data_IF_387256809488
#
_entry.id   IF_387256809488
#
_cell.length_a   1.000
_cell.length_b   1.000
_cell.length_c   1.000
_cell.angle_alpha   90.00
_cell.angle_beta   90.00
_cell.angle_gamma   90.00
#
_symmetry.space_group_name_H-M   'P 1'
#
loop_
_entity.id
_entity.type
_entity.pdbx_description
1 polymer ?
#
# COMPACT_ATOMS: atom_id res chain seq x y z
N UNK A 1 53.61 7.68 -26.57
CA UNK A 1 53.22 7.08 -27.39
C UNK A 1 53.31 7.40 -28.73
N UNK A 2 53.36 9.16 -29.15
CA UNK A 2 53.25 9.13 -30.27
C UNK A 2 54.97 9.27 -31.09
N UNK A 3 55.76 9.21 -29.82
CA UNK A 3 57.60 9.42 -30.37
C UNK A 3 57.68 7.94 -30.47
N UNK A 4 56.78 6.22 -30.37
CA UNK A 4 57.39 5.39 -30.22
C UNK A 4 56.37 4.74 -31.19
N UNK A 5 55.66 5.48 -31.63
CA UNK A 5 55.13 4.98 -33.29
C UNK A 5 54.71 5.87 -34.08
N UNK A 6 54.72 5.70 -35.43
CA UNK A 6 54.44 6.50 -36.32
C UNK A 6 52.72 6.80 -37.05
N UNK A 7 52.18 5.87 -36.10
CA UNK A 7 50.87 5.63 -36.29
C UNK A 7 49.81 6.78 -35.98
N UNK A 8 49.18 7.41 -37.83
CA UNK A 8 47.91 8.06 -37.23
C UNK A 8 46.85 7.96 -37.01
N UNK A 9 46.31 6.40 -36.63
CA UNK A 9 45.81 6.26 -35.86
C UNK A 9 45.77 6.11 -34.47
N UNK A 10 46.85 6.46 -33.78
CA UNK A 10 47.08 6.70 -31.91
C UNK A 10 46.51 7.45 -32.06
N UNK A 11 46.52 8.82 -33.29
CA UNK A 11 46.28 10.35 -32.96
C UNK A 11 44.50 10.37 -33.14
N UNK A 12 43.49 9.43 -33.13
CA UNK A 12 42.69 9.39 -32.95
C UNK A 12 42.41 9.16 -32.21
N UNK A 13 43.18 7.68 -31.45
CA UNK A 13 42.66 6.88 -30.27
C UNK A 13 42.89 8.26 -28.90
N UNK A 14 43.88 9.33 -28.99
CA UNK A 14 44.42 10.17 -28.48
C UNK A 14 43.07 10.98 -28.11
N UNK A 15 42.64 11.31 -29.29
CA UNK A 15 41.04 11.95 -29.00
C UNK A 15 40.42 11.49 -28.68
N UNK A 16 39.99 10.57 -28.85
CA UNK A 16 38.99 9.45 -28.08
C UNK A 16 39.14 9.16 -26.64
N UNK A 17 40.77 9.07 -26.56
CA UNK A 17 41.04 9.54 -24.89
C UNK A 17 40.88 10.65 -24.07
N UNK A 18 41.03 11.73 -25.12
CA UNK A 18 41.03 12.91 -24.45
C UNK A 18 38.98 13.32 -24.33
N UNK A 19 38.32 12.57 -24.82
CA UNK A 19 36.66 13.22 -24.87
C UNK A 19 36.18 12.41 -23.51
N UNK A 20 36.95 11.40 -23.66
CA UNK A 20 36.67 10.75 -22.36
C UNK A 20 37.29 10.99 -20.99
N UNK A 21 38.46 11.57 -20.76
CA UNK A 21 38.73 12.14 -19.51
C UNK A 21 37.72 13.80 -19.22
N UNK A 22 37.03 13.88 -20.37
CA UNK A 22 36.49 15.21 -20.08
C UNK A 22 34.81 15.38 -19.74
N UNK A 23 34.58 13.48 -19.89
CA UNK A 23 33.37 13.11 -19.30
C UNK A 23 33.25 12.51 -18.04
N UNK A 24 34.59 12.05 -17.82
CA UNK A 24 35.18 11.39 -16.70
C UNK A 24 34.84 12.59 -15.26
N UNK A 25 35.36 13.57 -15.84
CA UNK A 25 35.67 15.01 -15.08
C UNK A 25 33.99 15.44 -14.57
N UNK A 26 33.22 15.44 -16.05
CA UNK A 26 32.17 16.12 -15.53
C UNK A 26 31.18 15.53 -14.50
N UNK A 27 31.41 13.46 -14.97
CA UNK A 27 30.74 13.20 -14.31
C UNK A 27 31.45 13.02 -12.52
N UNK A 28 32.76 13.70 -12.46
CA UNK A 28 32.96 13.24 -10.70
C UNK A 28 32.09 14.58 -10.31
N UNK A 29 32.26 16.21 -11.00
CA UNK A 29 31.53 17.14 -10.72
C UNK A 29 30.02 16.84 -10.14
N UNK A 30 29.11 16.13 -10.85
CA UNK A 30 27.82 15.52 -10.85
C UNK A 30 27.73 14.85 -9.58
N UNK A 31 28.84 13.85 -9.48
CA UNK A 31 28.65 13.27 -8.19
C UNK A 31 28.70 13.51 -6.86
N UNK A 32 29.91 14.95 -7.24
CA UNK A 32 30.13 16.10 -6.14
C UNK A 32 28.45 16.92 -5.42
N UNK A 33 28.04 16.86 -6.94
CA UNK A 33 26.46 17.20 -6.38
C UNK A 33 25.08 17.08 -5.97
N UNK A 34 25.43 15.39 -6.30
CA UNK A 34 24.66 14.31 -5.80
C UNK A 34 25.05 13.81 -4.10
N UNK A 35 26.49 14.16 -3.84
CA UNK A 35 27.12 13.80 -2.62
C UNK A 35 26.65 15.13 -1.94
N UNK A 36 26.79 16.36 -2.42
CA UNK A 36 26.14 17.44 -1.39
C UNK A 36 24.32 17.24 -1.08
N UNK A 37 24.02 16.75 -1.79
CA UNK A 37 22.40 16.59 -2.34
C UNK A 37 21.77 15.84 -0.75
N UNK A 38 22.57 14.59 -1.55
CA UNK A 38 22.51 13.45 -0.12
C UNK A 38 22.96 13.77 1.22
N UNK A 39 23.77 14.76 1.21
CA UNK A 39 24.46 15.33 2.66
C UNK A 39 23.15 15.87 2.81
N UNK A 40 22.98 17.30 1.89
CA UNK A 40 21.91 18.24 2.92
C UNK A 40 20.45 17.96 3.08
N UNK A 41 20.26 17.01 3.01
CA UNK A 41 19.29 16.25 3.19
C UNK A 41 18.62 15.23 4.24
N UNK A 42 18.52 15.74 5.93
CA UNK A 42 17.72 15.54 6.53
C UNK A 42 15.97 15.34 7.02
N UNK A 43 15.56 16.14 5.38
CA UNK A 43 14.44 16.29 6.04
C UNK A 43 13.74 16.17 4.18
N UNK A 44 12.44 15.25 4.11
CA UNK A 44 11.95 15.03 2.78
C UNK A 44 11.19 16.50 2.05
N UNK A 45 11.13 17.58 2.82
CA UNK A 45 10.80 18.69 2.44
C UNK A 45 11.52 19.43 1.18
N UNK A 46 12.81 19.27 1.13
CA UNK A 46 13.30 20.47 0.27
C UNK A 46 14.03 20.03 -0.80
N UNK A 47 13.97 18.91 -1.17
CA UNK A 47 13.61 18.67 -2.54
C UNK A 47 12.95 18.55 -3.56
N UNK A 48 13.22 19.34 -4.63
CA UNK A 48 11.96 19.67 -6.09
C UNK A 48 11.91 17.60 -6.16
N UNK A 49 10.86 17.34 -6.29
CA UNK A 49 10.47 16.00 -6.57
C UNK A 49 10.89 15.85 -8.10
N UNK A 50 10.87 16.55 -8.36
CA UNK A 50 11.87 16.54 -10.39
C UNK A 50 13.19 16.23 -10.30
N UNK A 51 13.85 16.63 -9.38
CA UNK A 51 15.64 17.00 -9.66
C UNK A 51 15.70 15.33 -9.94
N UNK A 52 15.07 14.68 -8.79
CA UNK A 52 16.32 13.04 -9.32
C UNK A 52 15.95 12.69 -10.00
N UNK A 53 14.41 12.13 -10.22
CA UNK A 53 14.51 11.57 -11.63
C UNK A 53 14.76 12.31 -12.66
N UNK A 54 15.35 13.32 -12.86
CA UNK A 54 15.74 13.98 -14.15
C UNK A 54 17.47 13.98 -13.81
N UNK A 55 18.08 13.83 -12.64
CA UNK A 55 19.38 13.26 -12.43
C UNK A 55 19.95 12.08 -13.16
N UNK A 56 18.81 10.76 -13.04
CA UNK A 56 18.69 9.65 -13.18
C UNK A 56 18.52 9.47 -14.67
N UNK A 57 17.41 10.73 -15.20
CA UNK A 57 17.56 10.35 -16.83
C UNK A 57 18.48 10.53 -17.89
N UNK A 58 19.90 11.39 -16.78
CA UNK A 58 21.29 11.34 -17.36
C UNK A 58 21.81 10.64 -17.58
N UNK A 59 21.67 9.75 -16.27
CA UNK A 59 22.58 8.64 -15.64
C UNK A 59 22.31 7.30 -16.94
N UNK A 60 21.16 7.42 -16.98
CA UNK A 60 20.82 6.38 -18.13
C UNK A 60 21.07 6.61 -19.35
N UNK A 61 21.11 8.01 -19.96
CA UNK A 61 21.42 8.79 -21.21
C UNK A 61 22.72 8.58 -21.24
N UNK A 62 24.43 8.62 -20.05
CA UNK A 62 25.28 8.75 -20.32
C UNK A 62 25.88 7.33 -20.19
N UNK A 63 25.07 6.07 -19.63
CA UNK A 63 25.40 5.14 -19.70
C UNK A 63 25.11 3.97 -21.11
N UNK A 64 24.17 4.80 -21.96
CA UNK A 64 24.48 4.16 -23.32
C UNK A 64 24.86 4.60 -24.25
N UNK A 65 25.69 6.47 -23.81
CA UNK A 65 26.40 6.79 -24.56
C UNK A 65 27.79 6.27 -24.43
N UNK A 66 28.30 5.33 -23.56
CA UNK A 66 29.28 4.90 -23.04
C UNK A 66 29.64 3.46 -23.42
N UNK A 67 28.39 2.95 -24.03
CA UNK A 67 27.89 1.89 -24.55
C UNK A 67 28.71 1.98 -26.13
N UNK A 68 27.98 3.12 -26.65
CA UNK A 68 28.76 3.78 -27.87
C UNK A 68 29.77 3.99 -28.16
N UNK A 69 30.24 4.29 -27.01
CA UNK A 69 31.81 5.09 -27.18
C UNK A 69 32.73 3.91 -27.43
N UNK A 70 32.10 2.63 -26.41
CA UNK A 70 32.83 1.16 -27.02
C UNK A 70 33.08 0.85 -28.17
N UNK A 71 31.87 1.02 -28.99
CA UNK A 71 31.64 0.56 -30.25
C UNK A 71 32.81 1.59 -31.41
N UNK A 72 33.09 2.33 -31.46
CA UNK A 72 33.57 3.77 -31.34
C UNK A 72 35.25 3.04 -31.18
N UNK A 73 35.59 2.63 -29.96
CA UNK A 73 37.07 2.08 -29.54
C UNK A 73 36.82 0.63 -30.56
N UNK A 74 36.23 -0.22 -30.30
CA UNK A 74 36.39 -1.38 -30.88
C UNK A 74 36.60 -0.66 -32.64
N UNK A 75 36.09 -0.16 -33.15
CA UNK A 75 36.07 0.21 -34.67
C UNK A 75 37.81 0.76 -34.92
N UNK A 76 37.81 1.50 -34.28
CA UNK A 76 39.36 2.13 -34.28
C UNK A 76 40.16 0.45 -33.82
N UNK A 77 39.95 0.17 -33.48
CA UNK A 77 40.84 -1.15 -33.23
C UNK A 77 41.03 -2.30 -34.68
N UNK A 78 39.86 -2.50 -35.16
CA UNK A 78 39.62 -3.19 -36.06
C UNK A 78 39.96 -2.67 -37.23
N UNK A 79 39.98 -1.39 -37.67
CA UNK A 79 40.15 -0.79 -38.86
C UNK A 79 41.57 -1.00 -39.76
N UNK A 80 41.80 -2.17 -40.17
CA UNK A 80 42.81 -1.71 -40.95
C UNK A 80 43.82 -0.67 -41.57
N UNK A 81 45.02 0.05 -40.72
CA UNK A 81 45.85 1.00 -41.44
C UNK A 81 46.56 1.20 -42.67
N UNK A 82 45.78 1.63 -43.84
CA UNK A 82 46.45 1.68 -44.82
C UNK A 82 47.90 2.04 -45.31
N UNK A 83 48.30 2.94 -44.50
CA UNK A 83 49.61 3.39 -43.88
C UNK A 83 50.67 2.39 -43.17
N UNK A 84 50.05 1.77 -42.12
CA UNK A 84 50.76 0.35 -41.81
C UNK A 84 51.29 -0.73 -43.03
N UNK A 85 51.92 -0.26 -43.93
CA UNK A 85 51.70 -1.82 -44.85
C UNK A 85 53.20 -2.30 -44.94
N UNK A 86 53.59 -3.42 -45.09
CA UNK A 86 54.93 -4.42 -44.70
C UNK A 86 55.84 -3.30 -45.91
N UNK A 87 55.44 -3.02 -47.38
CA UNK A 87 55.83 -1.89 -48.52
C UNK A 87 56.72 -1.19 -47.49
N UNK A 88 56.29 0.21 -46.56
CA UNK A 88 56.46 1.07 -46.25
C UNK A 88 57.44 1.11 -44.72
N UNK A 89 57.28 0.01 -43.98
CA UNK A 89 57.94 0.00 -42.79
C UNK A 89 58.48 -2.04 -42.40
N UNK A 90 59.53 -1.67 -41.50
CA UNK A 90 59.92 -3.09 -41.07
C UNK A 90 58.57 -3.73 -40.24
N UNK A 91 58.54 -5.14 -40.42
CA UNK A 91 57.69 -5.98 -40.02
C UNK A 91 57.58 -5.96 -38.33
N UNK A 92 58.77 -5.51 -37.83
CA UNK A 92 59.08 -5.54 -36.53
C UNK A 92 58.35 -4.12 -36.23
N UNK A 93 58.60 -3.31 -36.78
CA UNK A 93 57.69 -1.78 -36.18
C UNK A 93 56.10 -2.23 -36.34
N UNK A 94 55.78 -2.66 -37.71
CA UNK A 94 54.57 -3.07 -37.84
C UNK A 94 54.20 -3.97 -36.18
N UNK A 95 55.01 -4.53 -36.35
CA UNK A 95 54.18 -6.05 -35.09
C UNK A 95 54.16 -4.97 -33.63
N UNK A 96 54.84 -3.89 -33.09
CA UNK A 96 54.72 -3.38 -31.86
C UNK A 96 53.86 -2.16 -32.31
N UNK A 97 53.74 -1.65 -33.24
CA UNK A 97 52.47 -0.62 -33.54
C UNK A 97 51.09 -1.21 -33.09
N UNK A 98 51.01 -2.12 -33.92
CA UNK A 98 50.27 -3.33 -33.41
C UNK A 98 49.75 -3.63 -32.29
N UNK A 99 50.62 -4.14 -31.45
CA UNK A 99 50.56 -4.55 -30.18
C UNK A 99 50.35 -3.46 -29.18
N UNK A 100 50.76 -2.14 -29.24
CA UNK A 100 50.63 -0.90 -29.05
C UNK A 100 49.35 -0.42 -29.01
N UNK A 101 48.45 -0.49 -30.26
CA UNK A 101 46.93 -0.40 -29.98
C UNK A 101 45.99 -1.33 -29.56
N UNK A 102 46.60 -2.46 -29.41
CA UNK A 102 45.44 -3.67 -29.01
C UNK A 102 45.86 -2.87 -27.36
N UNK A 103 46.68 -2.89 -26.56
CA UNK A 103 46.93 -2.36 -25.46
C UNK A 103 46.09 -1.24 -24.84
N UNK A 104 46.30 -0.37 -26.02
CA UNK A 104 45.67 1.27 -25.51
C UNK A 104 43.79 1.15 -25.80
N UNK A 105 43.63 0.46 -26.89
CA UNK A 105 42.28 0.53 -27.05
C UNK A 105 41.52 -0.85 -25.98
N UNK A 106 42.29 -1.85 -25.29
CA UNK A 106 41.98 -2.51 -24.04
C UNK A 106 42.18 -1.34 -22.86
N UNK A 107 42.93 -0.91 -22.91
CA UNK A 107 42.89 -0.08 -21.20
C UNK A 107 41.88 1.29 -21.57
N UNK A 108 41.62 1.58 -22.48
CA UNK A 108 40.67 2.89 -22.93
C UNK A 108 39.22 2.34 -22.63
N UNK A 109 39.00 1.15 -23.40
CA UNK A 109 37.91 -0.14 -22.41
C UNK A 109 37.71 -0.19 -21.30
N UNK A 110 38.83 -0.69 -21.06
CA UNK A 110 38.80 -0.95 -19.57
C UNK A 110 38.31 0.34 -18.25
N UNK A 111 38.90 1.58 -18.77
CA UNK A 111 38.53 2.39 -18.43
C UNK A 111 36.84 2.88 -17.89
N UNK A 112 36.36 2.94 -19.65
CA UNK A 112 35.08 2.75 -19.72
C UNK A 112 34.41 2.32 -19.13
N UNK A 113 34.17 0.86 -18.86
CA UNK A 113 33.93 -0.21 -17.94
C UNK A 113 33.39 0.22 -17.04
N UNK A 114 34.94 0.26 -16.49
CA UNK A 114 35.15 0.85 -14.91
C UNK A 114 34.26 2.24 -14.69
N UNK A 115 34.52 3.32 -15.54
CA UNK A 115 32.76 4.65 -15.20
C UNK A 115 31.80 4.32 -15.42
N UNK A 116 31.07 3.41 -16.51
CA UNK A 116 29.67 2.86 -16.59
C UNK A 116 29.96 2.21 -15.07
N UNK A 117 30.29 0.94 -14.46
CA UNK A 117 30.46 0.48 -13.47
C UNK A 117 30.00 1.68 -12.04
N UNK A 118 30.73 2.66 -12.13
CA UNK A 118 30.25 3.79 -11.08
C UNK A 118 29.30 4.14 -11.18
N UNK A 119 28.79 4.63 -12.27
CA UNK A 119 27.31 5.13 -12.39
C UNK A 119 26.30 4.23 -12.63
N UNK A 120 26.32 3.21 -12.53
CA UNK A 120 25.36 2.10 -11.71
C UNK A 120 25.63 1.92 -10.76
N UNK A 121 26.40 2.25 -9.76
CA UNK A 121 26.55 2.32 -8.35
C UNK A 121 25.77 3.48 -7.81
N UNK A 122 25.70 4.90 -8.49
CA UNK A 122 25.51 5.68 -8.27
C UNK A 122 24.07 5.76 -8.32
N UNK A 123 23.45 5.23 -9.57
CA UNK A 123 22.20 5.08 -9.98
C UNK A 123 21.61 4.27 -8.53
N UNK A 124 22.01 3.05 -8.23
CA UNK A 124 21.41 2.20 -7.14
C UNK A 124 21.35 2.72 -5.69
N UNK A 125 21.85 3.59 -5.40
CA UNK A 125 22.04 4.73 -4.13
C UNK A 125 21.11 5.52 -4.60
N UNK A 126 20.79 6.20 -5.52
CA UNK A 126 19.53 7.16 -5.44
C UNK A 126 18.23 6.54 -5.48
N UNK A 127 18.31 5.06 -6.07
CA UNK A 127 17.04 4.51 -6.88
C UNK A 127 16.51 4.18 -4.75
N UNK A 128 17.85 3.74 -4.38
CA UNK A 128 17.20 3.24 -2.44
C UNK A 128 16.56 4.79 -1.81
N UNK A 129 17.18 5.57 -1.74
CA UNK A 129 16.85 6.93 -1.49
C UNK A 129 15.60 7.41 -1.59
N UNK A 130 15.23 7.65 -3.00
CA UNK A 130 14.23 7.83 -4.11
C UNK A 130 12.95 6.92 -3.15
N UNK A 131 13.29 5.56 -3.34
CA UNK A 131 12.10 4.80 -1.83
C UNK A 131 11.87 4.71 -0.98
N UNK A 132 12.81 5.27 0.10
CA UNK A 132 13.09 5.66 1.38
C UNK A 132 12.35 7.38 1.57
N UNK A 133 12.60 7.86 0.53
CA UNK A 133 11.81 9.06 0.73
C UNK A 133 10.38 8.57 0.06
N UNK A 134 9.88 8.13 -0.54
CA UNK A 134 8.55 7.64 -1.07
C UNK A 134 7.72 6.99 0.38
N UNK A 135 8.62 6.37 0.98
CA UNK A 135 8.01 5.61 2.06
C UNK A 135 7.58 6.84 3.48
N UNK A 136 8.84 7.67 3.77
CA UNK A 136 8.35 8.79 4.60
C UNK A 136 7.21 9.86 4.06
N UNK A 137 6.70 10.16 2.94
CA UNK A 137 5.47 10.45 2.18
C UNK A 137 4.60 9.93 2.50
N UNK A 138 4.78 8.21 2.54
CA UNK A 138 3.44 7.49 2.76
C UNK A 138 2.83 7.18 3.68
N UNK A 139 4.11 7.11 5.07
CA UNK A 139 3.66 6.93 6.60
C UNK A 139 2.93 8.56 6.66
N UNK A 140 3.40 9.80 6.71
CA UNK A 140 3.14 11.16 6.73
C UNK A 140 1.30 10.74 5.90
N UNK A 141 1.32 10.44 5.11
CA UNK A 141 -0.38 10.18 4.23
C UNK A 141 -0.98 9.00 5.08
N UNK A 142 -0.24 8.05 5.20
CA UNK A 142 -1.52 7.08 6.46
C UNK A 142 -1.54 7.58 7.20
N UNK A 143 -0.62 8.57 8.32
CA UNK A 143 -0.70 8.97 9.30
C UNK A 143 -1.79 9.88 9.24
N UNK A 144 -2.20 10.42 8.36
CA UNK A 144 -3.21 11.45 8.13
C UNK A 144 -4.41 10.93 8.36
N UNK A 145 -4.72 9.99 6.66
CA UNK A 145 -5.59 9.25 6.64
C UNK A 145 -5.91 8.42 8.05
N UNK A 146 -5.32 7.98 8.89
CA UNK A 146 -5.37 7.36 9.91
C UNK A 146 -6.55 8.50 10.93
N UNK A 147 -5.70 9.59 11.33
CA UNK A 147 -6.23 10.52 11.65
C UNK A 147 -7.44 11.14 10.93
N UNK A 148 -7.77 11.11 9.74
CA UNK A 148 -9.28 11.57 9.04
C UNK A 148 -10.21 10.31 9.51
N UNK A 149 -9.49 9.15 9.28
CA UNK A 149 -10.22 7.71 9.40
C UNK A 149 -10.93 7.75 11.12
N UNK A 150 -9.96 8.72 12.19
CA UNK A 150 -10.68 8.69 13.72
C UNK A 150 -11.71 9.95 13.47
N UNK A 151 -11.65 10.64 13.02
CA UNK A 151 -12.91 11.75 12.64
C UNK A 151 -13.74 11.61 12.29
N UNK A 152 -13.88 10.56 11.12
CA UNK A 152 -14.73 10.02 10.26
C UNK A 152 -15.84 9.24 11.11
N UNK A 153 -15.22 8.59 12.69
CA UNK A 153 -15.04 7.48 13.46
C UNK A 153 -17.01 8.42 14.09
N UNK A 154 -15.94 9.65 14.34
CA UNK A 154 -16.40 10.12 15.78
C UNK A 154 -17.89 11.34 15.32
N UNK A 155 -17.66 11.38 13.52
CA UNK A 155 -19.01 12.02 13.39
C UNK A 155 -20.22 10.82 13.12
N UNK A 156 -19.44 9.65 12.97
CA UNK A 156 -20.67 8.71 13.05
C UNK A 156 -21.09 8.15 13.92
N UNK A 157 -20.03 7.94 15.31
CA UNK A 157 -21.05 8.10 16.40
C UNK A 157 -21.94 8.74 16.95
N UNK A 158 -21.32 10.37 16.68
CA UNK A 158 -22.50 11.57 16.95
C UNK A 158 -23.91 10.94 16.58
N UNK A 159 -23.69 10.79 14.60
CA UNK A 159 -25.28 10.48 14.15
C UNK A 159 -25.97 9.20 14.78
N UNK A 160 -25.00 8.07 15.41
CA UNK A 160 -25.98 7.14 15.41
C UNK A 160 -26.44 7.35 16.93
N UNK A 161 -26.25 7.97 17.59
CA UNK A 161 -27.05 8.23 19.00
C UNK A 161 -27.82 10.02 18.75
N UNK A 162 -27.88 10.31 17.88
CA UNK A 162 -28.51 11.54 17.52
C UNK A 162 -29.54 10.95 16.65
N UNK A 163 -29.55 10.15 15.88
CA UNK A 163 -30.68 9.88 14.71
C UNK A 163 -32.03 9.30 15.10
N UNK A 164 -31.97 8.37 16.23
CA UNK A 164 -32.96 7.53 17.02
C UNK A 164 -34.10 8.53 17.91
N UNK A 165 -33.39 9.84 18.38
CA UNK A 165 -34.18 10.37 19.37
C UNK A 165 -34.89 11.97 18.14
N UNK A 166 -34.38 12.04 17.25
CA UNK A 166 -34.45 12.45 15.67
C UNK A 166 -35.86 12.40 15.16
N UNK A 167 -35.84 10.98 15.05
CA UNK A 167 -36.95 9.90 14.35
C UNK A 167 -38.39 10.39 15.61
N UNK A 168 -38.19 9.81 16.73
CA UNK A 168 -39.23 10.01 17.55
C UNK A 168 -39.77 11.17 17.50
N UNK A 169 -39.07 12.44 17.62
CA UNK A 169 -39.70 14.00 18.11
C UNK A 169 -39.79 14.18 16.32
N UNK A 170 -39.69 13.93 15.80
CA UNK A 170 -40.07 14.30 13.93
C UNK A 170 -41.59 13.30 14.40
N UNK A 171 -41.73 11.93 14.50
CA UNK A 171 -42.99 11.01 14.60
C UNK A 171 -43.70 11.70 15.78
N UNK A 172 -43.78 12.00 16.94
CA UNK A 172 -44.73 12.92 17.70
C UNK A 172 -45.05 14.40 17.54
N UNK A 173 -43.78 15.07 16.94
CA UNK A 173 -43.81 16.36 15.90
C UNK A 173 -44.37 16.57 14.48
N UNK A 174 -44.92 15.79 14.68
CA UNK A 174 -46.22 15.66 13.69
C UNK A 174 -47.72 15.56 13.92
N UNK A 175 -48.83 16.28 13.78
CA UNK A 175 -49.57 16.07 14.81
C UNK A 175 -50.88 14.72 14.45
N UNK A 176 -50.39 14.13 15.34
CA UNK A 176 -50.89 12.57 15.83
C UNK A 176 -52.03 12.90 16.65
N UNK A 177 -52.52 14.15 16.20
CA UNK A 177 -53.98 14.87 17.44
C UNK A 177 -55.53 13.75 16.25
N UNK A 178 -55.19 13.36 15.18
CA UNK A 178 -56.28 12.61 14.27
C UNK A 178 -56.73 11.27 13.89
N UNK A 179 -55.91 10.68 15.42
CA UNK A 179 -55.68 8.89 15.56
C UNK A 179 -56.23 8.45 16.16
N UNK A 180 -56.41 8.76 17.77
CA UNK A 180 -57.59 8.41 18.63
C UNK A 180 -58.11 9.90 19.43
N UNK A 181 -59.17 10.23 19.57
CA UNK A 181 -59.84 11.20 20.65
C UNK A 181 -60.02 10.79 21.95
N UNK A 182 -59.69 9.24 22.19
CA UNK A 182 -60.24 9.25 23.63
C UNK A 182 -58.76 8.97 24.93
N UNK A 183 -57.63 9.21 23.94
CA UNK A 183 -56.56 9.04 24.72
C UNK A 183 -55.63 10.18 24.71
N UNK A 184 -55.86 10.80 25.99
CA UNK A 184 -55.07 12.54 26.29
C UNK A 184 -53.87 11.97 26.24
N UNK A 185 -52.78 11.96 24.31
CA UNK A 185 -51.54 12.33 25.10
C UNK A 185 -50.44 12.67 25.91
N UNK A 186 -50.71 12.48 26.99
CA UNK A 186 -50.12 13.11 27.77
C UNK A 186 -48.15 12.64 28.15
N UNK A 187 -47.63 13.87 28.27
CA UNK A 187 -45.70 13.45 28.33
C UNK A 187 -45.46 12.00 28.98
N UNK A 188 -46.26 11.62 30.21
CA UNK A 188 -45.72 10.43 30.42
C UNK A 188 -45.75 9.23 29.10
N UNK A 189 -46.56 9.24 27.97
CA UNK A 189 -46.29 8.38 26.85
C UNK A 189 -45.52 8.33 25.85
N UNK A 190 -44.95 9.48 25.86
CA UNK A 190 -43.47 9.94 24.94
C UNK A 190 -42.34 9.63 25.59
N UNK A 191 -42.31 9.65 27.17
CA UNK A 191 -41.37 9.20 27.85
C UNK A 191 -41.27 7.86 27.70
N UNK A 192 -42.21 6.89 28.12
CA UNK A 192 -42.69 5.72 27.89
C UNK A 192 -41.81 4.93 26.93
N UNK A 193 -42.08 6.00 25.24
CA UNK A 193 -41.99 5.56 24.05
C UNK A 193 -40.15 5.78 23.38
N UNK A 194 -39.94 7.05 24.02
CA UNK A 194 -38.35 7.63 23.78
C UNK A 194 -37.44 6.92 24.49
N UNK A 195 -37.65 6.31 26.35
CA UNK A 195 -36.71 5.55 27.04
C UNK A 195 -36.36 4.58 26.51
N UNK A 196 -37.42 3.30 26.05
CA UNK A 196 -36.80 1.89 26.00
C UNK A 196 -36.12 2.03 24.48
N UNK A 197 -36.50 3.33 23.09
CA UNK A 197 -35.68 3.32 22.17
C UNK A 197 -34.17 3.67 22.51
N UNK A 198 -34.12 5.18 23.11
CA UNK A 198 -32.80 5.31 23.50
C UNK A 198 -31.94 4.16 23.93
N UNK A 199 -32.79 3.48 25.05
CA UNK A 199 -31.67 2.37 25.82
C UNK A 199 -31.83 1.26 24.77
N UNK A 200 -32.66 1.05 23.76
CA UNK A 200 -32.54 -0.03 23.04
C UNK A 200 -31.27 0.44 22.15
N UNK A 201 -31.06 1.42 21.52
CA UNK A 201 -30.40 2.38 20.74
C UNK A 201 -28.56 2.12 21.33
N UNK A 202 -28.46 2.51 22.41
CA UNK A 202 -27.33 2.54 23.28
C UNK A 202 -27.29 1.53 23.74
N UNK A 203 -27.75 0.23 23.78
CA UNK A 203 -27.68 -0.92 24.28
C UNK A 203 -27.21 -1.61 22.91
N UNK A 204 -27.62 -1.18 21.38
CA UNK A 204 -27.20 -1.76 20.26
C UNK A 204 -25.37 -1.38 19.77
N UNK A 205 -25.43 0.10 20.36
CA UNK A 205 -24.26 0.77 20.18
C UNK A 205 -23.25 0.05 20.60
N UNK A 206 -23.57 -0.12 22.83
CA UNK A 206 -22.79 -1.00 23.31
C UNK A 206 -22.47 -2.48 23.24
N UNK A 207 -23.63 -2.79 22.73
CA UNK A 207 -23.29 -4.61 22.08
C UNK A 207 -22.23 -4.54 20.97
N UNK A 208 -22.29 -3.59 20.03
CA UNK A 208 -21.59 -3.15 18.67
C UNK A 208 -20.24 -3.40 19.16
N UNK A 209 -19.94 -2.51 20.74
CA UNK A 209 -18.50 -2.29 20.37
C UNK A 209 -17.91 -3.58 21.32
N UNK A 210 -18.52 -3.85 22.51
CA UNK A 210 -17.94 -5.21 23.43
C UNK A 210 -17.64 -6.43 22.27
N UNK A 211 -18.50 -6.31 21.60
CA UNK A 211 -18.69 -7.60 20.65
C UNK A 211 -17.33 -8.08 20.06
N UNK A 212 -16.62 -7.12 19.65
CA UNK A 212 -15.74 -7.51 18.53
C UNK A 212 -14.22 -6.19 18.38
N UNK A 213 -13.32 -5.99 18.73
CA UNK A 213 -11.99 -5.38 18.42
C UNK A 213 -11.52 -5.43 16.69
N UNK A 214 -12.17 -5.87 15.77
CA UNK A 214 -11.66 -6.19 14.62
C UNK A 214 -12.34 -5.47 13.12
N UNK A 215 -12.03 -5.33 12.15
CA UNK A 215 -12.25 -4.71 11.40
C UNK A 215 -13.12 -5.66 10.07
N UNK A 216 -14.53 -5.26 10.29
CA UNK A 216 -15.57 -5.79 9.43
C UNK A 216 -16.77 -5.26 8.98
N UNK A 217 -17.37 -5.42 7.50
CA UNK A 217 -18.29 -3.93 7.31
C UNK A 217 -19.54 -3.98 8.12
N UNK A 218 -20.21 -2.87 8.66
CA UNK A 218 -21.01 -2.41 9.18
C UNK A 218 -22.12 -2.63 9.17
N UNK A 219 -22.74 -3.67 7.49
CA UNK A 219 -24.17 -3.77 7.41
C UNK A 219 -24.76 -5.05 8.33
N UNK A 220 -23.45 -6.00 7.92
CA UNK A 220 -23.34 -7.62 7.97
C UNK A 220 -23.28 -7.47 9.67
N UNK A 221 -23.21 -6.18 10.52
CA UNK A 221 -23.24 -6.33 11.95
C UNK A 221 -24.50 -5.97 12.73
N UNK A 222 -25.01 -4.90 12.25
CA UNK A 222 -26.69 -4.44 12.39
C UNK A 222 -27.74 -5.62 12.22
N UNK A 223 -27.15 -6.60 10.88
CA UNK A 223 -28.93 -7.17 10.55
C UNK A 223 -28.71 -8.25 11.83
N UNK A 224 -27.58 -9.07 12.18
CA UNK A 224 -27.32 -9.82 13.00
C UNK A 224 -28.27 -9.90 14.36
N UNK A 225 -28.28 -9.14 15.32
CA UNK A 225 -28.94 -8.51 16.59
C UNK A 225 -30.66 -8.57 16.03
N UNK A 226 -30.67 -7.92 15.21
CA UNK A 226 -32.24 -7.98 14.51
C UNK A 226 -32.78 -9.07 14.36
N UNK A 227 -32.12 -9.73 13.68
CA UNK A 227 -32.51 -11.29 13.50
C UNK A 227 -32.59 -12.20 14.24
N UNK A 228 -31.77 -12.28 15.48
CA UNK A 228 -31.81 -12.95 17.30
C UNK A 228 -32.83 -12.23 17.93
N UNK A 229 -33.03 -11.66 17.98
CA UNK A 229 -34.45 -10.97 18.11
C UNK A 229 -35.78 -11.10 18.03
N UNK A 230 -35.73 -10.97 16.32
CA UNK A 230 -36.79 -11.65 15.24
C UNK A 230 -37.18 -12.81 16.03
N UNK A 231 -36.01 -13.54 15.52
CA UNK A 231 -36.05 -15.33 16.22
C UNK A 231 -36.80 -15.09 17.29
N UNK A 232 -36.21 -14.61 18.37
CA UNK A 232 -36.93 -15.00 19.85
C UNK A 232 -38.25 -14.35 20.23
N UNK A 233 -38.74 -13.54 19.14
CA UNK A 233 -40.00 -12.25 19.42
C UNK A 233 -41.01 -13.57 18.67
N UNK A 234 -40.66 -14.12 17.35
CA UNK A 234 -41.27 -15.28 16.72
C UNK A 234 -41.86 -16.32 17.73
N UNK A 235 -40.34 -16.90 18.25
CA UNK A 235 -40.67 -17.93 18.84
C UNK A 235 -41.63 -17.86 20.26
N UNK A 236 -41.63 -17.02 21.07
CA UNK A 236 -42.67 -15.96 21.99
C UNK A 236 -43.68 -16.12 21.39
N UNK A 237 -44.54 -15.54 20.11
CA UNK A 237 -45.69 -15.42 19.29
C UNK A 237 -46.33 -17.00 19.13
N UNK A 238 -45.22 -17.84 19.20
CA UNK A 238 -46.00 -19.18 18.98
C UNK A 238 -46.46 -20.28 20.15
N UNK A 239 -46.10 -19.90 21.28
CA UNK A 239 -46.74 -20.41 22.46
C UNK A 239 -47.89 -19.33 23.06
N UNK A 240 -48.78 -19.43 23.08
CA UNK A 240 -49.82 -19.05 23.54
C UNK A 240 -51.05 -20.23 23.29
N UNK A 241 -51.52 -21.19 24.66
CA UNK A 241 -52.65 -21.94 24.22
C UNK A 241 -52.27 -23.18 23.56
N UNK A 242 -51.21 -24.10 24.33
CA UNK A 242 -51.46 -26.16 24.40
C UNK A 242 -51.24 -26.07 25.80
N UNK A 243 -52.37 -25.99 26.67
CA UNK A 243 -52.37 -26.78 28.11
C UNK A 243 -53.86 -26.47 28.09
N UNK A 244 -54.73 -27.48 27.97
CA UNK A 244 -55.76 -27.96 28.71
C UNK A 244 -56.18 -29.68 28.64
N UNK A 245 -55.55 -30.09 27.52
CA UNK A 245 -56.55 -31.59 27.11
C UNK A 245 -55.91 -32.60 27.37
N UNK A 246 -54.67 -32.95 27.44
CA UNK A 246 -53.68 -33.68 27.61
C UNK A 246 -53.98 -34.32 29.19
N UNK A 247 -54.54 -33.74 30.33
CA UNK A 247 -54.37 -34.38 31.53
C UNK A 247 -55.65 -35.30 31.96
N UNK A 248 -56.91 -35.00 31.42
CA UNK A 248 -57.79 -35.90 31.83
C UNK A 248 -58.06 -37.29 31.25
N UNK A 249 -57.15 -37.87 30.24
CA UNK A 249 -57.11 -39.02 29.63
C UNK A 249 -56.47 -40.02 30.20
N UNK A 250 -55.28 -39.59 30.88
CA UNK A 250 -54.20 -40.72 31.91
C UNK A 250 -54.53 -40.36 33.16
N UNK A 251 -55.62 -39.67 33.41
CA UNK A 251 -55.71 -40.27 34.58
C UNK A 251 -57.18 -40.94 35.18
N UNK A 252 -57.66 -41.42 34.08
CA UNK A 252 -58.67 -42.32 33.79
C UNK A 252 -58.15 -43.80 33.26
N UNK A 253 -56.98 -44.49 33.24
CA UNK A 253 -56.66 -45.46 32.48
C UNK A 253 -55.37 -46.12 33.67
N UNK A 254 -55.24 -45.25 34.74
CA UNK A 254 -54.24 -46.24 35.64
C UNK A 254 -54.75 -46.49 36.52
N UNK A 255 -56.73 -46.23 37.53
CA UNK A 255 -57.26 -46.47 38.38
C UNK A 255 -57.78 -47.93 38.03
N UNK A 256 -57.98 -48.42 36.49
CA UNK A 256 -58.33 -49.73 36.11
C UNK A 256 -57.87 -50.92 36.70
N UNK A 257 -56.27 -50.71 36.59
CA UNK A 257 -55.47 -52.26 36.68
C UNK A 257 -54.69 -52.78 37.75
N UNK A 258 -55.27 -51.89 38.99
CA UNK A 258 -55.11 -52.65 40.47
C UNK A 258 -55.70 -52.61 41.12
N UNK A 259 -56.45 -53.82 40.79
CA UNK A 259 -57.34 -54.49 42.19
C UNK A 259 -56.92 -55.82 42.40
N UNK A 260 -56.69 -55.99 43.66
CA UNK A 260 -56.33 -57.65 43.71
C UNK A 260 -56.99 -57.53 45.00
N UNK A 261 -58.22 -58.76 44.74
CA UNK A 261 -58.90 -59.19 45.23
C UNK A 261 -58.74 -60.32 46.30
N UNK A 262 -59.83 -60.14 47.00
CA UNK A 262 -59.86 -60.77 48.85
C UNK A 262 -59.01 -61.61 49.74
N UNK A 263 -59.00 -61.75 50.52
CA UNK A 263 -60.12 -61.40 52.26
C UNK A 263 -59.77 -62.08 52.87
N UNK A 264 -60.20 -61.63 54.05
CA UNK A 264 -60.79 -62.82 54.97
C UNK A 264 -59.70 -62.76 56.28
N UNK A 265 -60.23 -62.76 57.49
CA UNK A 265 -60.66 -63.03 58.98
C UNK A 265 -59.10 -63.46 59.94
N UNK A 266 -59.21 -63.18 61.37
CA UNK A 266 -59.18 -63.39 62.28
C UNK A 266 -57.42 -63.71 62.68
#
# INVERSE_FOLDING_TARGET
MLQRSPDPTLVLLIFLWHAFCGWAAALESLNEYITKLENDLPTPRKTDPEELPRIRAHHLHYSSLLDDFIGAVDFVQETPTPFMTSSNFDQALLDESASLMTRECKNLRHEIVRLKAMLHQQEQRLQNRTTAIKEGYMTEMTQAAIRDGAAMKQIAYLTMVFLPPSFVAGVFGMNVFEISPESRATMPQYIAAAVPLTVLTMAIAFLSKTAYPGQEEFWSRLIRPLKELCVRYIQKSKTPHADHSLERVTAERISVLVAPTHASRR
#
